data_IF_912389616215
#
_entry.id   IF_912389616215
#
_cell.length_a   1.000
_cell.length_b   1.000
_cell.length_c   1.000
_cell.angle_alpha   90.00
_cell.angle_beta   90.00
_cell.angle_gamma   90.00
#
_symmetry.space_group_name_H-M   'P 1'
#
loop_
_entity.id
_entity.type
_entity.pdbx_description
1 polymer ?
#
# COMPACT_ATOMS: atom_id res chain seq x y z
N UNK A 1 -15.27 -7.47 6.76
CA UNK A 1 -16.84 -6.47 6.70
C UNK A 1 -17.08 -7.07 5.61
N UNK A 2 -18.08 -8.29 5.76
CA UNK A 2 -18.58 -8.75 4.29
C UNK A 2 -19.22 -7.33 3.40
N UNK A 3 -20.34 -6.65 4.59
CA UNK A 3 -21.12 -5.85 3.94
C UNK A 3 -21.04 -4.47 3.81
N UNK A 4 -19.52 -3.54 3.96
CA UNK A 4 -19.09 -3.01 3.51
C UNK A 4 -18.42 -3.37 2.35
N UNK A 5 -17.65 -4.47 1.59
CA UNK A 5 -17.38 -4.98 0.55
C UNK A 5 -18.50 -4.64 -0.38
N UNK A 6 -19.67 -5.40 -0.28
CA UNK A 6 -20.54 -5.25 -0.75
C UNK A 6 -21.15 -3.56 -1.36
N UNK A 7 -21.35 -2.73 -0.16
CA UNK A 7 -21.68 -1.89 -0.24
C UNK A 7 -20.70 -0.86 -1.29
N UNK A 8 -19.43 -1.43 -0.90
CA UNK A 8 -18.63 -0.56 -1.52
C UNK A 8 -18.33 -1.07 -3.16
N UNK A 9 -18.23 -2.37 -3.86
CA UNK A 9 -18.89 -3.02 -5.17
C UNK A 9 -19.30 -2.14 -5.41
N UNK A 10 -21.09 -2.31 -5.19
CA UNK A 10 -22.27 -1.89 -5.56
C UNK A 10 -22.11 -0.45 -5.86
N UNK A 11 -21.11 0.47 -5.01
CA UNK A 11 -20.94 2.15 -5.23
C UNK A 11 -20.22 1.96 -6.39
N UNK A 12 -19.20 1.80 -6.69
CA UNK A 12 -18.56 1.43 -7.45
C UNK A 12 -18.44 1.13 -9.33
N UNK A 13 -19.33 0.00 -9.04
CA UNK A 13 -20.00 -0.09 -10.33
C UNK A 13 -20.97 0.74 -11.13
N UNK A 14 -21.72 1.30 -9.55
CA UNK A 14 -22.88 2.66 -9.96
C UNK A 14 -22.10 3.54 -10.98
N UNK A 15 -21.09 3.89 -9.89
CA UNK A 15 -20.23 5.48 -10.44
C UNK A 15 -19.18 5.56 -11.38
N UNK A 16 -19.37 4.09 -11.78
CA UNK A 16 -17.49 4.22 -12.39
C UNK A 16 -16.26 4.00 -12.33
N UNK A 17 -16.64 3.77 -10.47
CA UNK A 17 -15.80 3.77 -9.68
C UNK A 17 -14.55 2.63 -9.65
N UNK A 18 -13.60 2.66 -8.63
CA UNK A 18 -12.61 1.26 -8.54
C UNK A 18 -12.34 1.46 -6.73
N UNK A 19 -12.30 0.09 -6.44
CA UNK A 19 -12.18 0.07 -4.54
C UNK A 19 -10.77 -0.42 -4.41
N UNK A 20 -10.25 0.14 -3.65
CA UNK A 20 -8.40 -0.14 -2.98
C UNK A 20 -9.45 -0.56 -1.65
N UNK A 21 -8.78 -1.99 -1.51
CA UNK A 21 -8.33 -2.68 -0.35
C UNK A 21 -7.44 -2.97 0.25
N UNK A 22 -7.31 -2.17 1.37
CA UNK A 22 -5.95 -1.92 2.80
C UNK A 22 -5.90 -3.41 3.12
N UNK A 23 -4.93 -3.87 3.22
CA UNK A 23 -4.68 -5.31 3.71
C UNK A 23 -4.16 -4.91 5.12
N UNK A 24 -5.45 -5.49 5.92
CA UNK A 24 -5.77 -5.40 7.29
C UNK A 24 -3.49 -6.14 8.18
N UNK A 25 -3.60 -5.27 8.94
CA UNK A 25 -2.49 -5.54 9.76
C UNK A 25 -1.96 -6.54 10.66
N UNK A 26 -3.45 -7.67 10.23
CA UNK A 26 -3.42 -9.03 10.90
C UNK A 26 -3.37 -10.40 10.36
N UNK A 27 -3.72 -9.77 8.55
CA UNK A 27 -3.89 -10.69 7.83
C UNK A 27 -2.49 -10.84 6.70
N UNK A 28 -2.00 -11.97 6.35
CA UNK A 28 -1.45 -12.53 5.53
C UNK A 28 -1.43 -12.23 4.22
N UNK A 29 -0.45 -11.92 3.16
CA UNK A 29 -0.79 -12.04 2.19
C UNK A 29 -1.82 -12.54 1.44
N UNK A 30 -1.28 -13.81 1.39
CA UNK A 30 -2.46 -15.00 0.36
C UNK A 30 -3.72 -14.62 0.53
N UNK A 31 -4.47 -14.21 2.19
CA UNK A 31 -5.65 -14.45 2.41
C UNK A 31 -6.49 -13.20 2.14
N UNK A 32 -5.84 -12.21 1.64
CA UNK A 32 -6.27 -11.04 0.30
C UNK A 32 -7.03 -11.77 -0.69
N UNK A 33 -7.11 -12.36 -1.29
CA UNK A 33 -7.68 -13.60 -2.17
C UNK A 33 -9.10 -13.77 -1.52
N UNK A 34 -9.51 -14.01 -0.62
CA UNK A 34 -11.04 -13.70 0.02
C UNK A 34 -11.66 -12.62 -0.03
N UNK A 35 -11.08 -11.23 0.22
CA UNK A 35 -11.34 -9.87 -0.37
C UNK A 35 -11.93 -9.33 -1.51
N UNK A 36 -10.40 -10.09 -2.15
CA UNK A 36 -10.91 -10.16 -4.13
C UNK A 36 -12.15 -10.57 -4.81
N UNK A 37 -12.37 -12.33 -4.11
CA UNK A 37 -13.00 -12.97 -4.57
C UNK A 37 -14.92 -12.53 -4.70
N UNK A 38 -14.50 -11.54 -2.83
CA UNK A 38 -16.16 -11.59 -2.65
C UNK A 38 -16.51 -10.24 -3.55
N UNK A 39 -15.53 -8.81 -3.77
CA UNK A 39 -15.49 -8.09 -4.66
C UNK A 39 -16.21 -8.46 -6.02
N UNK A 40 -15.65 -9.76 -6.75
CA UNK A 40 -15.59 -10.22 -8.10
C UNK A 40 -17.46 -10.84 -8.07
N UNK A 41 -17.56 -11.68 -7.03
CA UNK A 41 -18.53 -12.09 -6.90
C UNK A 41 -19.99 -11.13 -6.70
N UNK A 42 -19.68 -9.75 -6.06
CA UNK A 42 -20.57 -8.68 -6.48
C UNK A 42 -20.61 -8.05 -7.73
N UNK A 43 -19.48 -8.66 -8.42
CA UNK A 43 -19.48 -7.85 -9.72
C UNK A 43 -18.30 -6.76 -10.01
N UNK A 44 -17.60 -6.81 -9.09
CA UNK A 44 -16.79 -5.39 -9.06
C UNK A 44 -15.48 -6.00 -9.79
N UNK A 45 -14.94 -5.72 -10.79
CA UNK A 45 -13.80 -5.86 -12.15
C UNK A 45 -12.16 -5.09 -11.55
N UNK A 46 -13.22 -3.35 -11.39
CA UNK A 46 -11.77 -2.53 -10.87
C UNK A 46 -11.72 -2.74 -9.15
N UNK A 47 -10.54 -3.15 -8.96
CA UNK A 47 -10.02 -3.48 -7.39
C UNK A 47 -8.62 -3.06 -7.75
N UNK A 48 -7.87 -2.42 -6.10
CA UNK A 48 -6.64 -2.26 -6.12
C UNK A 48 -6.17 -2.61 -4.40
N UNK A 49 -5.17 -3.78 -4.25
CA UNK A 49 -4.66 -4.02 -3.17
C UNK A 49 -3.93 -3.17 -2.89
N UNK A 50 -3.55 -2.72 -1.41
CA UNK A 50 -2.67 -2.05 -0.61
C UNK A 50 -2.14 -2.53 0.47
N UNK A 51 -0.56 -2.63 0.40
CA UNK A 51 0.06 -3.45 1.69
C UNK A 51 0.58 -1.95 2.40
N UNK A 52 0.21 -1.87 3.59
CA UNK A 52 0.58 -1.08 5.01
C UNK A 52 1.26 -1.25 6.03
N UNK A 53 1.78 -2.29 5.78
CA UNK A 53 2.35 -3.01 7.32
C UNK A 53 1.69 -4.03 8.18
N UNK A 54 2.17 -5.13 8.32
CA UNK A 54 1.73 -5.83 9.51
C UNK A 54 2.12 -6.05 11.27
N UNK A 55 1.43 -6.36 11.94
CA UNK A 55 1.47 -6.08 12.93
C UNK A 55 2.63 -7.23 13.73
N UNK A 56 3.84 -5.98 14.32
CA UNK A 56 4.97 -6.61 15.07
C UNK A 56 5.41 -6.77 16.01
N UNK A 57 4.82 -7.49 16.97
CA UNK A 57 4.89 -7.45 18.44
C UNK A 57 3.70 -6.28 18.66
N UNK A 58 4.37 -5.40 20.32
CA UNK A 58 3.67 -4.18 19.98
C UNK A 58 3.84 -3.30 20.36
N UNK A 59 3.00 -2.15 19.16
CA UNK A 59 2.88 -0.78 18.48
C UNK A 59 4.38 -0.78 17.54
N UNK A 60 4.44 -1.96 16.38
CA UNK A 60 5.17 -1.51 15.85
C UNK A 60 4.22 -2.33 14.31
N UNK A 61 4.78 -1.93 13.79
CA UNK A 61 4.52 -2.60 12.24
C UNK A 61 5.89 -2.95 10.97
N UNK A 62 5.80 -3.79 10.72
CA UNK A 62 6.65 -4.47 9.56
C UNK A 62 6.23 -4.71 8.56
N UNK A 63 7.31 -4.13 6.98
CA UNK A 63 6.46 -4.32 5.98
C UNK A 63 7.46 -5.21 5.14
N UNK A 64 6.95 -6.40 5.12
CA UNK A 64 7.30 -7.61 4.02
C UNK A 64 6.75 -7.73 2.94
N UNK A 65 8.00 -6.94 2.12
CA UNK A 65 8.00 -6.82 0.89
C UNK A 65 7.29 -8.23 -0.22
N UNK A 66 7.39 -9.53 0.16
CA UNK A 66 7.29 -10.41 -0.43
C UNK A 66 5.71 -10.26 -0.53
N UNK A 67 4.45 -9.63 -0.03
CA UNK A 67 3.47 -9.16 -0.01
C UNK A 67 3.15 -8.70 -1.55
N UNK A 68 3.83 -8.06 -1.81
CA UNK A 68 4.08 -7.39 -3.12
C UNK A 68 3.72 -8.49 -4.78
N UNK A 69 4.79 -9.06 -4.89
CA UNK A 69 4.16 -10.32 -5.75
C UNK A 69 3.61 -11.47 -5.71
N UNK A 70 3.05 -11.80 -4.37
CA UNK A 70 2.10 -12.67 -3.41
C UNK A 70 0.63 -11.68 -3.75
N UNK A 71 0.71 -10.40 -3.51
CA UNK A 71 -1.11 -10.24 -4.43
C UNK A 71 -0.54 -9.62 -5.42
N UNK A 72 0.07 -9.48 -5.94
CA UNK A 72 0.03 -9.03 -7.74
C UNK A 72 -0.40 -10.37 -8.26
N UNK A 73 0.27 -11.77 -7.60
CA UNK A 73 -0.78 -12.89 -8.25
C UNK A 73 -1.99 -13.38 -8.11
N UNK A 74 -2.84 -12.33 -7.42
CA UNK A 74 -4.53 -11.94 -7.23
C UNK A 74 -5.06 -11.64 -8.66
N UNK A 75 -4.24 -10.99 -9.05
CA UNK A 75 -4.99 -10.08 -10.52
C UNK A 75 -5.23 -8.72 -10.34
N UNK A 76 -5.58 -7.97 -9.36
CA UNK A 76 -5.38 -6.45 -9.08
C UNK A 76 -4.20 -5.85 -8.60
N UNK A 77 -4.10 -5.01 -9.41
CA UNK A 77 -3.00 -3.86 -9.06
C UNK A 77 -2.64 -3.74 -7.58
N UNK A 78 -1.24 -3.98 -7.17
CA UNK A 78 -0.81 -3.42 -5.79
C UNK A 78 0.03 -1.92 -5.46
N UNK A 79 -0.32 -1.36 -4.88
CA UNK A 79 -0.33 -0.49 -4.35
C UNK A 79 0.59 -0.44 -2.80
N UNK A 80 1.88 0.50 -2.64
CA UNK A 80 2.36 0.21 -1.09
C UNK A 80 1.82 1.67 -0.68
N UNK A 81 1.87 1.61 0.65
CA UNK A 81 1.30 2.91 1.20
C UNK A 81 2.61 3.14 2.45
N UNK A 82 2.95 4.36 1.64
CA UNK A 82 4.43 4.65 2.19
C UNK A 82 4.15 5.49 3.83
N UNK A 83 2.93 6.16 3.78
CA UNK A 83 2.98 6.88 4.67
C UNK A 83 2.30 5.71 6.48
N UNK A 84 1.40 5.18 5.96
CA UNK A 84 0.95 4.36 7.03
C UNK A 84 1.77 3.00 7.71
N UNK A 85 2.65 2.34 6.58
CA UNK A 85 3.66 1.53 6.68
C UNK A 85 4.64 1.63 7.75
N UNK A 86 4.84 3.19 8.01
CA UNK A 86 6.35 3.58 9.00
C UNK A 86 5.06 4.04 10.17
N UNK A 87 4.04 3.71 10.36
CA UNK A 87 3.47 4.13 11.34
C UNK A 87 3.76 3.40 13.00
N UNK A 88 2.98 3.66 13.99
CA UNK A 88 3.68 2.66 15.54
C UNK A 88 2.18 2.99 16.15
N UNK A 89 1.85 1.89 16.08
CA UNK A 89 0.28 1.90 16.59
C UNK A 89 0.14 2.44 18.12
N UNK A 90 -0.84 2.65 18.46
CA UNK A 90 -1.09 2.76 20.15
C UNK A 90 -0.26 3.99 20.47
N UNK A 91 -0.55 4.31 22.02
CA UNK A 91 -0.17 5.18 22.56
C UNK A 91 -1.47 6.19 22.80
N UNK A 92 -1.05 7.46 23.49
CA UNK A 92 -2.18 8.25 23.40
C UNK A 92 -2.89 8.96 21.93
N UNK A 93 -1.61 9.04 21.22
CA UNK A 93 -1.97 9.94 19.31
C UNK A 93 -0.71 8.33 19.16
N UNK A 94 -1.41 8.32 18.05
CA UNK A 94 -0.53 7.21 16.56
C UNK A 94 0.88 8.05 16.98
N UNK A 95 1.76 7.24 16.72
CA UNK A 95 3.07 7.97 16.11
C UNK A 95 3.52 7.43 14.83
N UNK A 96 4.95 7.56 14.47
CA UNK A 96 5.46 7.70 13.40
C UNK A 96 7.01 7.80 13.00
N UNK A 97 7.39 7.24 11.70
CA UNK A 97 8.65 7.11 11.32
C UNK A 97 8.71 7.84 9.85
N UNK A 98 8.59 8.80 9.77
CA UNK A 98 8.38 9.64 8.83
C UNK A 98 9.72 9.74 7.73
N UNK A 99 10.73 9.58 8.02
CA UNK A 99 12.18 9.56 7.76
C UNK A 99 12.49 8.41 6.87
N UNK A 100 11.55 7.02 7.36
CA UNK A 100 11.66 5.73 7.06
C UNK A 100 10.73 5.95 5.42
N UNK A 101 9.69 6.54 5.20
CA UNK A 101 8.67 6.66 3.85
C UNK A 101 10.18 6.46 2.78
N UNK A 102 10.95 7.26 2.36
CA UNK A 102 11.64 7.05 1.10
C UNK A 102 12.24 5.64 0.97
N UNK A 103 12.79 5.46 2.34
CA UNK A 103 13.73 3.58 2.02
C UNK A 103 12.73 2.70 1.31
N UNK A 104 11.06 2.95 2.25
CA UNK A 104 10.60 1.86 2.47
C UNK A 104 10.00 1.61 0.64
N UNK A 105 9.22 3.15 0.40
CA UNK A 105 8.63 3.16 -1.00
C UNK A 105 9.71 3.16 -2.12
N UNK A 106 11.31 3.07 -1.48
CA UNK A 106 11.73 2.64 -2.76
C UNK A 106 12.26 1.38 -2.98
N UNK A 107 12.44 0.77 -1.48
CA UNK A 107 12.18 -1.11 -1.74
C UNK A 107 10.76 -1.38 -1.90
N UNK A 108 9.29 -0.96 -2.12
CA UNK A 108 8.66 -1.86 -2.44
C UNK A 108 8.55 -0.91 -3.73
N UNK A 109 9.10 0.08 -5.02
CA UNK A 109 9.03 0.10 -6.29
C UNK A 109 10.06 -0.86 -6.82
N UNK A 110 10.92 -1.12 -5.93
CA UNK A 110 11.86 -1.89 -6.77
C UNK A 110 11.57 -3.70 -6.49
N UNK A 111 10.31 -3.78 -5.93
CA UNK A 111 9.90 -5.19 -5.61
C UNK A 111 8.66 -5.54 -6.49
N UNK A 112 8.47 -4.21 -6.88
CA UNK A 112 7.69 -4.35 -8.38
C UNK A 112 6.45 -3.91 -8.28
N UNK A 113 5.97 -2.74 -6.81
CA UNK A 113 4.33 -2.21 -6.79
C UNK A 113 3.83 -1.61 -7.68
N UNK A 114 2.68 -1.39 -7.97
CA UNK A 114 1.85 -0.54 -9.43
C UNK A 114 1.88 0.63 -9.09
N UNK A 115 1.92 0.92 -7.85
CA UNK A 115 1.73 2.34 -7.27
C UNK A 115 2.45 2.62 -5.74
N UNK A 116 2.08 4.44 -5.58
CA UNK A 116 2.70 4.73 -4.06
C UNK A 116 0.93 5.18 -3.70
N UNK A 117 0.60 5.11 -2.96
CA UNK A 117 0.12 6.12 -1.63
C UNK A 117 0.91 6.88 -0.68
N UNK A 118 0.94 7.91 -0.85
CA UNK A 118 1.37 8.77 0.12
C UNK A 118 0.35 10.02 0.91
N UNK A 119 0.71 9.84 2.34
CA UNK A 119 -0.40 11.35 2.86
C UNK A 119 0.70 12.73 3.06
N UNK A 120 0.14 13.79 2.41
CA UNK A 120 1.06 14.96 2.74
C UNK A 120 0.74 16.20 3.37
N UNK A 121 0.95 16.67 3.57
CA UNK A 121 0.61 17.95 5.08
C UNK A 121 1.69 18.93 4.62
N UNK A 122 1.16 20.57 4.25
CA UNK A 122 1.81 21.54 4.01
C UNK A 122 2.48 21.99 5.23
N UNK A 123 2.25 21.78 6.77
CA UNK A 123 2.67 21.56 8.27
C UNK A 123 2.45 20.35 8.96
N UNK A 124 3.12 19.27 8.60
CA UNK A 124 2.94 17.59 9.22
C UNK A 124 2.53 17.92 11.24
N UNK A 125 3.37 19.00 11.42
CA UNK A 125 2.98 19.09 13.15
C UNK A 125 1.52 19.64 13.43
N UNK A 126 0.87 20.23 12.51
CA UNK A 126 -0.26 21.11 12.28
C UNK A 126 -1.38 20.14 12.04
N UNK A 127 -1.18 18.32 11.56
CA UNK A 127 -1.89 18.16 11.38
C UNK A 127 -2.97 17.17 11.75
N UNK A 128 -3.88 17.23 11.86
CA UNK A 128 -5.57 16.81 13.17
C UNK A 128 -5.67 15.63 13.15
N UNK A 129 -4.47 14.62 11.89
CA UNK A 129 -4.31 13.13 12.24
C UNK A 129 -3.11 13.11 11.56
N UNK A 130 -2.44 12.34 11.66
CA UNK A 130 -1.51 11.23 11.34
C UNK A 130 -0.72 12.25 10.69
N UNK A 131 0.06 13.01 11.72
CA UNK A 131 1.15 14.14 11.53
C UNK A 131 2.65 13.36 11.09
N UNK A 132 2.82 12.48 12.15
CA UNK A 132 4.01 12.28 12.11
C UNK A 132 3.98 10.63 11.07
N UNK A 133 3.21 10.56 10.44
CA UNK A 133 3.28 9.97 8.75
C UNK A 133 3.44 10.52 7.95
N UNK A 134 3.13 11.55 7.76
CA UNK A 134 2.85 12.42 6.60
C UNK A 134 4.35 12.61 6.13
N UNK A 135 4.34 12.59 4.63
CA UNK A 135 5.34 13.14 4.35
C UNK A 135 5.20 15.24 3.74
N UNK A 136 6.08 15.86 4.50
CA UNK A 136 6.16 17.43 4.20
C UNK A 136 5.40 17.91 2.27
N UNK A 137 4.56 18.57 2.17
CA UNK A 137 4.14 18.68 1.06
C UNK A 137 5.27 19.06 -0.29
N UNK A 138 6.20 20.24 0.33
CA UNK A 138 7.35 20.69 0.04
C UNK A 138 8.23 19.14 -0.84
N UNK A 139 8.53 18.14 -0.07
CA UNK A 139 9.20 17.57 -0.41
C UNK A 139 8.57 15.88 -1.85
N UNK A 140 7.40 16.61 -2.26
CA UNK A 140 6.43 15.30 -2.54
C UNK A 140 7.18 14.84 -4.16
N UNK A 141 7.45 16.54 -4.64
CA UNK A 141 7.45 16.47 -6.00
C UNK A 141 8.69 15.84 -6.61
N UNK A 142 10.02 15.93 -5.22
CA UNK A 142 11.28 15.26 -5.05
C UNK A 142 11.20 13.49 -5.15
N UNK A 143 10.20 13.66 -4.10
CA UNK A 143 9.59 11.76 -3.66
C UNK A 143 9.42 11.30 -5.24
N UNK A 144 8.30 11.92 -5.54
CA UNK A 144 7.50 11.33 -6.66
C UNK A 144 8.45 11.02 -7.67
N UNK A 145 9.32 12.17 -7.65
CA UNK A 145 10.70 12.02 -8.80
C UNK A 145 11.23 10.63 -9.08
N UNK A 146 11.82 10.66 -7.49
CA UNK A 146 12.45 9.59 -7.29
C UNK A 146 11.53 7.96 -7.30
N UNK A 147 10.88 7.96 -7.07
CA UNK A 147 9.75 6.56 -7.15
C UNK A 147 9.83 6.34 -8.87
N UNK A 148 9.59 7.68 -9.44
CA UNK A 148 9.35 7.39 -11.22
C UNK A 148 11.05 6.96 -11.58
N UNK A 149 12.11 7.26 -11.20
CA UNK A 149 13.11 6.72 -11.72
C UNK A 149 13.58 5.18 -11.34
N UNK A 150 12.88 4.66 -9.96
CA UNK A 150 13.27 3.10 -9.51
C UNK A 150 12.21 2.70 -10.33
N UNK A 151 10.83 3.07 -10.34
CA UNK A 151 10.36 2.48 -11.66
C UNK A 151 10.53 2.48 -13.27
N UNK A 152 10.99 2.99 -13.99
CA UNK A 152 11.75 2.74 -14.84
C UNK A 152 12.75 1.94 -14.89
N UNK A 153 13.66 2.05 -13.75
CA UNK A 153 14.93 1.08 -13.69
C UNK A 153 14.37 -0.07 -13.42
N UNK A 154 13.32 -0.30 -12.89
CA UNK A 154 12.82 -1.97 -12.36
C UNK A 154 12.10 -2.29 -14.01
N UNK A 155 11.54 -1.52 -14.60
CA UNK A 155 10.81 -1.99 -15.84
C UNK A 155 12.02 -2.29 -16.82
N UNK A 156 13.49 -1.66 -16.93
CA UNK A 156 14.28 -2.26 -17.72
C UNK A 156 15.13 -3.43 -16.98
N UNK A 157 14.70 -3.98 -15.92
CA UNK A 157 15.32 -4.85 -15.37
C UNK A 157 14.30 -6.15 -15.63
N UNK A 158 13.07 -5.87 -15.42
CA UNK A 158 12.26 -7.18 -15.51
C UNK A 158 12.21 -7.48 -16.91
N UNK A 159 12.93 -8.61 -16.81
CA UNK A 159 12.90 -9.42 -18.04
C UNK A 159 14.22 -10.30 -18.12
N UNK A 160 15.50 -10.51 -17.17
CA UNK A 160 16.47 -11.19 -16.38
C UNK A 160 15.87 -12.17 -15.59
N UNK A 161 15.85 -13.29 -15.89
CA UNK A 161 15.04 -14.13 -15.34
C UNK A 161 15.24 -14.17 -13.84
N UNK A 162 13.91 -13.53 -13.31
CA UNK A 162 14.06 -13.67 -11.57
C UNK A 162 13.95 -15.37 -11.21
N UNK A 163 15.09 -15.61 -10.53
CA UNK A 163 15.98 -16.96 -10.61
C UNK A 163 14.86 -18.10 -10.51
N UNK A 164 14.61 -19.45 -10.98
CA UNK A 164 14.45 -20.62 -11.06
C UNK A 164 13.95 -21.19 -9.84
N UNK A 165 12.73 -21.16 -9.72
CA UNK A 165 12.10 -22.19 -8.89
C UNK A 165 12.75 -23.26 -8.33
N UNK A 166 13.33 -23.51 -7.01
CA UNK A 166 14.22 -24.78 -7.15
C UNK A 166 12.50 -25.99 -6.69
#
# INVERSE_FOLDING_TARGET
QTDLLEAASKAAIKYDGVVNIKKPQFVAPEDCIHAVKKCEAFGLERLLLTERGTTFGYGRLVNDLRCIPIMKSMGPPVIFDATHSVQTPGGKSTGGQREMIPFLARAAVACGCDGIFAETHPDPSQALSDGPNMLPLDDFAAFATQMQKFRDLFNEIVGVSDIPSA
#
